data_IF_256086659201
#
_entry.id   IF_256086659201
#
_cell.length_a   1.000
_cell.length_b   1.000
_cell.length_c   1.000
_cell.angle_alpha   90.00
_cell.angle_beta   90.00
_cell.angle_gamma   90.00
#
_symmetry.space_group_name_H-M   'P 1'
#
loop_
_entity.id
_entity.type
_entity.pdbx_description
1 polymer ?
#
# COMPACT_ATOMS: atom_id res chain seq x y z
N UNK A 1 -10.20 5.39 1.83
CA UNK A 1 -11.20 5.37 0.73
C UNK A 1 -12.58 5.29 0.59
N UNK A 2 -13.70 5.98 0.72
CA UNK A 2 -15.17 5.57 0.59
C UNK A 2 -15.80 6.15 0.03
N UNK A 3 -15.96 6.15 -1.70
CA UNK A 3 -17.04 6.01 -2.64
C UNK A 3 -17.19 5.17 -3.21
N UNK A 4 -17.79 4.21 -2.99
CA UNK A 4 -18.69 3.06 -3.95
C UNK A 4 -19.02 4.44 -5.01
N UNK A 5 -18.92 4.63 -5.97
CA UNK A 5 -19.54 4.35 -7.51
C UNK A 5 -20.79 3.27 -7.61
N UNK A 6 -22.05 3.86 -8.22
CA UNK A 6 -23.33 3.25 -8.84
C UNK A 6 -22.68 1.94 -9.21
N UNK A 7 -21.56 1.64 -9.74
CA UNK A 7 -21.10 0.85 -10.91
C UNK A 7 -20.18 -0.31 -10.53
N UNK A 8 -20.11 -0.19 -8.83
CA UNK A 8 -19.48 -1.39 -8.52
C UNK A 8 -18.13 -0.53 -8.49
N UNK A 9 -17.60 -1.34 -7.68
CA UNK A 9 -15.56 -0.76 -6.77
C UNK A 9 -14.92 -2.16 -6.79
N UNK A 10 -13.77 -1.67 -6.56
CA UNK A 10 -13.01 -3.01 -5.87
C UNK A 10 -12.69 -2.65 -4.42
N UNK A 11 -12.50 -3.58 -3.59
CA UNK A 11 -12.14 -3.64 -2.31
C UNK A 11 -11.14 -3.68 -1.64
N UNK A 12 -10.27 -3.16 -0.73
CA UNK A 12 -8.64 -3.35 -0.40
C UNK A 12 -8.94 -4.40 0.62
N UNK A 13 -7.81 -4.49 0.98
CA UNK A 13 -7.04 -5.33 1.98
C UNK A 13 -7.51 -4.54 3.39
N UNK A 14 -7.53 -5.25 4.52
CA UNK A 14 -7.43 -4.29 6.09
C UNK A 14 -6.62 -3.40 6.09
N UNK A 15 -6.58 -2.46 6.70
CA UNK A 15 -5.63 -1.49 6.51
C UNK A 15 -4.77 -2.02 7.93
N UNK A 16 -4.02 -1.49 8.00
CA UNK A 16 -2.71 -1.72 9.42
C UNK A 16 -3.45 -1.14 10.52
N UNK A 17 -2.60 -1.44 11.76
CA UNK A 17 -3.04 -0.96 12.78
C UNK A 17 -2.76 0.31 13.07
N UNK A 18 -3.31 1.63 13.73
CA UNK A 18 -2.56 2.40 14.15
C UNK A 18 -1.53 3.26 14.24
N UNK A 19 -0.72 1.77 14.76
CA UNK A 19 0.71 1.82 15.27
C UNK A 19 1.39 1.57 14.01
N UNK A 20 1.06 1.48 13.23
CA UNK A 20 2.29 1.42 12.14
C UNK A 20 2.21 2.66 11.58
N UNK A 21 1.03 3.21 11.45
CA UNK A 21 1.09 5.13 11.02
C UNK A 21 1.61 5.73 11.87
N UNK A 22 1.68 5.69 13.44
CA UNK A 22 2.61 6.20 14.74
C UNK A 22 4.18 6.01 14.32
N UNK A 23 4.33 4.53 14.08
CA UNK A 23 5.68 4.10 13.69
C UNK A 23 6.36 5.47 12.01
N UNK A 24 5.71 5.54 11.13
CA UNK A 24 5.93 5.57 10.10
C UNK A 24 7.00 6.82 10.05
N UNK A 25 6.25 8.04 10.89
CA UNK A 25 6.45 9.18 11.21
C UNK A 25 7.97 9.47 11.29
N UNK A 26 8.40 8.38 12.03
CA UNK A 26 10.55 8.38 12.56
C UNK A 26 10.98 7.91 11.38
N UNK A 27 9.97 7.39 9.95
CA UNK A 27 11.00 6.68 8.92
C UNK A 27 10.70 7.36 7.84
N UNK A 28 9.56 8.21 7.49
CA UNK A 28 9.60 9.11 6.73
C UNK A 28 8.80 10.43 6.54
N UNK A 29 9.35 10.65 7.90
CA UNK A 29 8.24 12.55 7.86
C UNK A 29 9.55 13.49 7.64
N UNK A 30 10.65 13.07 6.96
CA UNK A 30 11.41 14.20 5.85
C UNK A 30 10.82 14.30 4.30
N UNK A 31 10.32 13.06 4.18
CA UNK A 31 9.38 13.21 2.77
C UNK A 31 8.00 13.16 2.74
N UNK A 32 6.91 12.38 4.00
CA UNK A 32 5.71 13.13 4.01
C UNK A 32 5.63 13.98 5.24
N UNK A 33 4.56 14.71 4.94
CA UNK A 33 3.98 15.50 5.77
C UNK A 33 3.09 14.91 6.85
N UNK A 34 2.61 15.19 7.81
CA UNK A 34 2.13 15.18 8.98
C UNK A 34 0.51 14.43 8.33
N UNK A 35 0.10 15.77 7.69
CA UNK A 35 -1.43 15.38 6.96
C UNK A 35 -1.33 14.44 6.02
N UNK A 36 0.09 13.95 4.89
CA UNK A 36 -0.18 12.88 4.09
C UNK A 36 -0.03 11.69 4.72
N UNK A 37 0.47 11.50 6.18
CA UNK A 37 1.10 10.37 6.80
C UNK A 37 -0.80 10.11 7.23
N UNK A 38 -1.44 11.20 7.40
CA UNK A 38 -3.31 10.80 8.08
C UNK A 38 -3.47 10.26 7.14
N UNK A 39 -3.87 10.70 5.77
CA UNK A 39 -4.04 10.58 4.60
C UNK A 39 -4.19 8.91 4.45
N UNK A 40 -2.06 8.55 4.55
CA UNK A 40 -2.24 7.14 4.30
C UNK A 40 -2.69 5.97 5.42
N UNK A 41 -2.81 7.25 6.43
CA UNK A 41 -3.85 5.88 7.85
C UNK A 41 -5.49 5.49 7.00
N UNK A 42 -5.85 7.23 6.95
CA UNK A 42 -7.37 7.10 6.56
C UNK A 42 -7.79 6.42 5.34
N UNK A 43 -6.53 6.18 4.43
CA UNK A 43 -6.92 5.12 3.19
C UNK A 43 -5.96 3.68 3.30
N UNK A 44 -5.52 3.27 4.17
CA UNK A 44 -4.75 2.16 4.51
C UNK A 44 -3.53 1.95 3.58
N UNK A 45 -2.62 2.78 3.03
CA UNK A 45 -1.68 2.87 2.28
C UNK A 45 -0.73 2.71 2.86
N UNK A 46 0.11 1.45 3.02
CA UNK A 46 1.49 0.95 3.69
C UNK A 46 2.79 2.22 2.55
N UNK A 47 3.43 2.15 3.71
CA UNK A 47 4.77 3.46 3.11
C UNK A 47 5.96 2.62 3.25
N UNK A 48 6.83 2.03 2.30
CA UNK A 48 8.04 1.99 2.44
C UNK A 48 9.33 2.71 1.82
N UNK A 49 10.20 2.54 2.87
CA UNK A 49 11.71 3.20 2.36
C UNK A 49 12.61 2.72 2.03
N UNK A 50 13.57 2.73 1.03
CA UNK A 50 14.86 2.33 1.00
C UNK A 50 15.83 3.33 1.12
N UNK A 51 17.05 3.36 0.82
CA UNK A 51 18.31 3.84 0.84
C UNK A 51 18.11 5.06 -0.79
N UNK A 52 16.99 4.77 -1.62
CA UNK A 52 17.01 5.59 -2.91
C UNK A 52 15.61 6.62 -2.97
N UNK A 53 14.67 6.08 -2.44
CA UNK A 53 13.40 6.52 -2.38
C UNK A 53 12.15 5.64 -1.14
N UNK A 54 11.26 6.70 -1.44
CA UNK A 54 10.16 5.76 -0.96
C UNK A 54 8.95 5.64 -1.63
N UNK A 55 8.49 4.18 -1.03
CA UNK A 55 7.10 3.26 -2.30
C UNK A 55 6.06 3.43 -1.04
N UNK A 56 5.10 3.96 -1.17
CA UNK A 56 3.48 3.87 -1.12
C UNK A 56 3.00 2.65 -1.71
N UNK A 57 1.93 1.85 -1.38
CA UNK A 57 1.35 0.70 -1.61
C UNK A 57 0.14 0.43 -1.14
N UNK A 58 -0.81 0.05 -2.27
CA UNK A 58 -1.88 -0.51 -1.42
C UNK A 58 -2.30 -1.35 -2.09
N UNK A 59 -3.24 -2.73 -1.98
CA UNK A 59 -3.40 -3.84 -2.19
C UNK A 59 -5.07 -3.82 -2.37
N UNK A 60 -5.76 -4.39 -3.50
CA UNK A 60 -7.08 -5.01 -3.31
C UNK A 60 -6.82 -6.08 -3.30
N UNK A 61 -8.66 -6.87 -2.63
CA UNK A 61 -8.74 -7.76 -2.83
C UNK A 61 -9.15 -8.59 -3.67
N UNK A 62 -9.05 -9.64 -3.79
CA UNK A 62 -9.20 -10.44 -5.01
C UNK A 62 -10.27 -10.19 -5.96
N UNK A 63 -10.12 -9.91 -7.24
CA UNK A 63 -11.01 -9.42 -8.30
C UNK A 63 -12.53 -9.90 -8.77
N UNK A 64 -12.33 -11.18 -8.49
CA UNK A 64 -12.71 -12.48 -8.59
C UNK A 64 -13.38 -13.20 -7.58
N UNK A 65 -14.79 -14.11 -7.88
CA UNK A 65 -14.76 -15.27 -6.96
C UNK A 65 -13.60 -16.33 -6.02
N UNK A 66 -12.17 -16.41 -6.80
CA UNK A 66 -11.76 -16.67 -6.53
C UNK A 66 -10.05 -16.45 -5.71
N UNK A 67 -9.54 -16.47 -4.81
CA UNK A 67 -8.70 -15.88 -4.34
C UNK A 67 -6.84 -16.10 -5.30
N UNK A 68 -6.94 -15.87 -5.97
CA UNK A 68 -6.37 -15.82 -7.31
C UNK A 68 -5.47 -13.97 -8.04
N UNK A 69 -6.41 -13.69 -8.46
CA UNK A 69 -6.03 -12.28 -9.05
C UNK A 69 -6.34 -10.87 -8.01
N UNK A 70 -5.53 -10.01 -7.84
CA UNK A 70 -5.36 -8.99 -6.73
C UNK A 70 -4.55 -8.17 -7.65
N UNK A 71 -4.72 -6.40 -7.32
CA UNK A 71 -3.66 -5.40 -8.09
C UNK A 71 -3.41 -4.97 -6.59
N UNK A 72 -2.06 -4.34 -6.85
CA UNK A 72 -1.52 -3.77 -6.16
C UNK A 72 -1.33 -2.16 -7.00
N UNK A 73 -1.56 -1.11 -6.17
CA UNK A 73 -1.26 0.30 -6.45
C UNK A 73 -0.55 1.31 -5.94
N UNK A 74 0.71 1.41 -6.77
CA UNK A 74 1.94 2.12 -6.33
C UNK A 74 1.81 3.95 -6.09
N UNK A 75 2.50 4.41 -5.64
CA UNK A 75 3.62 5.34 -6.28
C UNK A 75 4.58 5.47 -5.21
N UNK A 76 5.87 6.19 -6.53
CA UNK A 76 7.23 6.06 -6.03
C UNK A 76 7.51 7.85 -5.96
N UNK A 77 8.32 7.89 -4.62
CA UNK A 77 8.86 9.21 -4.58
C UNK A 77 10.70 8.96 -4.65
N UNK A 78 10.90 9.92 -5.51
CA UNK A 78 12.92 10.11 -5.07
C UNK A 78 13.16 9.18 -6.59
N UNK A 79 14.76 9.02 -6.75
CA UNK A 79 15.65 8.83 -7.49
C UNK A 79 15.13 9.25 -9.28
N UNK A 80 15.25 10.27 -8.95
CA UNK A 80 14.69 11.28 -10.10
C UNK A 80 16.29 11.88 -11.00
N UNK A 81 16.42 11.68 -12.16
CA UNK A 81 17.70 11.60 -12.97
C UNK A 81 17.67 12.87 -13.27
N UNK A 82 18.45 13.02 -14.54
CA UNK A 82 18.61 13.60 -15.57
C UNK A 82 19.13 12.96 -16.39
N UNK A 83 18.72 12.99 -17.96
CA UNK A 83 19.64 12.41 -19.06
C UNK A 83 20.38 13.46 -19.37
N UNK A 84 21.30 13.39 -20.90
CA UNK A 84 22.34 14.47 -21.45
C UNK A 84 21.52 15.36 -22.31
N UNK A 85 20.46 15.50 -22.50
CA UNK A 85 19.25 16.42 -22.71
C UNK A 85 18.76 16.98 -21.66
N UNK A 86 19.05 16.77 -20.24
CA UNK A 86 18.53 18.03 -19.31
C UNK A 86 17.01 16.99 -18.52
N UNK A 87 16.48 16.22 -19.45
CA UNK A 87 15.01 15.36 -19.38
C UNK A 87 15.37 14.91 -17.62
N UNK A 88 14.26 15.18 -16.90
CA UNK A 88 13.67 14.39 -15.58
C UNK A 88 13.12 13.23 -15.81
N UNK A 89 13.64 12.33 -15.33
CA UNK A 89 13.49 10.81 -15.62
C UNK A 89 13.56 10.01 -14.12
N UNK A 90 12.19 9.29 -13.60
CA UNK A 90 12.16 8.73 -12.14
C UNK A 90 13.20 7.23 -12.48
N UNK A 91 14.36 6.82 -12.00
CA UNK A 91 14.64 5.51 -12.04
C UNK A 91 13.81 4.52 -11.65
N UNK A 92 13.34 3.40 -12.66
CA UNK A 92 12.86 2.20 -12.34
C UNK A 92 13.20 1.71 -11.37
N UNK A 93 12.02 1.12 -10.34
CA UNK A 93 12.38 0.48 -8.97
C UNK A 93 12.92 1.36 -7.78
N UNK A 94 12.31 2.49 -8.24
CA UNK A 94 12.86 3.52 -6.71
C UNK A 94 11.70 3.04 -5.71
N UNK A 95 12.47 3.09 -4.38
CA UNK A 95 11.75 2.47 -3.15
C UNK A 95 11.59 0.97 -2.87
N UNK A 96 12.01 0.00 -4.33
CA UNK A 96 12.19 -1.02 -3.82
C UNK A 96 10.91 -1.83 -4.04
N UNK A 97 10.21 -2.70 -3.80
CA UNK A 97 9.17 -3.67 -4.12
C UNK A 97 8.38 -4.07 -2.47
N UNK A 98 8.03 -2.70 -1.38
CA UNK A 98 7.80 -2.95 -0.07
C UNK A 98 8.00 -4.33 0.67
N UNK A 99 9.32 -4.54 0.58
CA UNK A 99 9.88 -5.81 1.58
C UNK A 99 9.74 -5.41 2.81
N UNK A 100 9.96 -3.92 3.39
CA UNK A 100 9.53 -3.89 4.96
C UNK A 100 7.82 -4.32 5.01
N UNK A 101 7.31 -3.84 4.02
CA UNK A 101 5.73 -4.30 4.31
C UNK A 101 4.83 -5.98 4.02
N UNK A 102 5.93 -6.61 3.51
CA UNK A 102 5.80 -7.93 3.67
C UNK A 102 5.20 -8.31 4.46
N UNK A 103 5.83 -8.44 5.84
CA UNK A 103 5.35 -8.73 7.48
C UNK A 103 3.66 -8.22 7.09
N UNK A 104 3.45 -7.05 6.93
CA UNK A 104 2.00 -6.58 7.10
C UNK A 104 0.98 -6.78 6.22
N UNK A 105 1.71 -6.83 5.03
CA UNK A 105 0.64 -7.59 4.39
C UNK A 105 0.17 -8.94 4.19
N UNK A 106 0.96 -10.01 4.81
CA UNK A 106 0.77 -11.47 5.12
C UNK A 106 0.02 -11.66 6.16
N UNK A 107 0.02 -10.57 7.38
CA UNK A 107 -1.29 -10.58 8.37
C UNK A 107 -2.23 -9.90 7.81
N UNK A 108 -2.67 -9.24 7.07
CA UNK A 108 -3.53 -9.09 6.32
C UNK A 108 -4.60 -9.97 5.90
N UNK A 109 -3.36 -10.51 4.66
CA UNK A 109 -3.86 -11.73 4.40
C UNK A 109 -4.35 -12.54 5.34
N UNK A 110 -3.39 -13.19 6.03
CA UNK A 110 -3.76 -14.45 7.21
C UNK A 110 -5.31 -13.74 7.72
N UNK A 111 -5.42 -12.90 8.16
CA UNK A 111 -6.66 -12.39 8.62
C UNK A 111 -7.61 -12.58 7.58
N UNK A 112 -7.83 -12.08 6.82
CA UNK A 112 -8.84 -12.12 5.59
C UNK A 112 -8.89 -13.76 5.36
N UNK A 113 -8.41 -14.73 5.19
CA UNK A 113 -8.49 -15.87 5.08
C UNK A 113 -9.38 -16.91 6.34
N UNK A 114 -9.12 -16.34 7.14
CA UNK A 114 -10.12 -16.50 8.59
C UNK A 114 -11.07 -16.11 8.63
N UNK A 115 -11.37 -14.66 7.82
CA UNK A 115 -13.10 -14.31 7.83
C UNK A 115 -13.69 -14.99 6.96
N UNK A 116 -13.02 -15.84 5.69
CA UNK A 116 -13.65 -16.70 4.81
C UNK A 116 -13.88 -18.15 5.87
N UNK A 117 -12.66 -18.75 6.07
CA UNK A 117 -13.18 -20.07 6.83
C UNK A 117 -14.23 -19.77 7.63
N UNK A 118 -14.23 -19.16 8.86
CA UNK A 118 -15.12 -18.45 9.45
C UNK A 118 -16.75 -18.55 9.00
N UNK A 119 -17.05 -17.69 7.77
CA UNK A 119 -18.07 -17.72 6.98
C UNK A 119 -18.61 -19.05 6.80
N UNK A 120 -17.19 -20.19 6.06
CA UNK A 120 -18.03 -21.35 5.80
C UNK A 120 -18.25 -22.42 6.43
N UNK A 121 -18.31 -22.29 7.90
CA UNK A 121 -18.15 -22.80 8.93
C UNK A 121 -19.64 -22.13 9.68
N UNK A 122 -20.53 -21.56 9.19
CA UNK A 122 -21.88 -21.03 9.51
C UNK A 122 -22.62 -20.63 8.47
N UNK A 123 -22.79 -21.46 7.62
CA UNK A 123 -23.81 -21.86 6.32
C UNK A 123 -23.64 -22.83 6.25
#
# INVERSE_FOLDING_TARGET
>A
MRKRSGVGGFDFMPSPPPTYYKNLKKRVGDVLSEEQIRECEELGILVDRDDQGTLLQIFTKPLGDRPTIFIEIIQRVGCMKRDEEGEVYQSGGCGGFGKGNFSELFKSIEEYEKTLEAKQLVG
#
